data_IF_957664493997
#
_entry.id   IF_957664493997
#
_cell.length_a   1.000
_cell.length_b   1.000
_cell.length_c   1.000
_cell.angle_alpha   90.00
_cell.angle_beta   90.00
_cell.angle_gamma   90.00
#
_symmetry.space_group_name_H-M   'P 1'
#
loop_
_entity.id
_entity.type
_entity.pdbx_description
1 polymer ?
#
# COMPACT_ATOMS: atom_id res chain seq x y z
N UNK A 1 9.18 -11.06 -3.05
CA UNK A 1 8.00 -9.51 -3.00
C UNK A 1 6.77 -10.72 -2.64
N UNK A 2 6.22 -10.45 -1.43
CA UNK A 2 4.92 -10.91 -1.11
C UNK A 2 3.80 -10.27 -1.69
N UNK A 3 2.91 -11.24 -2.20
CA UNK A 3 1.72 -10.89 -2.82
C UNK A 3 0.62 -11.25 -1.57
N UNK A 4 -0.25 -10.46 -0.83
CA UNK A 4 -1.31 -10.49 0.06
C UNK A 4 -2.44 -9.11 -0.36
N UNK A 5 -3.66 -9.69 1.06
CA UNK A 5 -4.35 -9.28 0.72
C UNK A 5 -4.76 -8.77 2.09
N UNK A 6 -5.57 -7.58 2.56
CA UNK A 6 -5.90 -6.93 3.29
C UNK A 6 -7.77 -6.78 3.72
N UNK A 7 -8.29 -6.56 4.31
CA UNK A 7 -9.53 -6.16 4.01
C UNK A 7 -9.70 -4.85 4.13
N UNK A 8 -10.67 -4.13 3.14
CA UNK A 8 -10.64 -2.92 3.21
C UNK A 8 -12.62 -2.30 3.73
N UNK A 9 -13.11 -1.34 3.28
CA UNK A 9 -14.41 -0.93 3.24
C UNK A 9 -15.33 -1.61 3.10
N UNK A 10 -16.56 -2.35 4.03
CA UNK A 10 -17.25 -3.10 3.13
C UNK A 10 -16.61 -4.47 3.51
N UNK A 11 -15.58 -4.99 3.80
CA UNK A 11 -15.30 -6.49 4.16
C UNK A 11 -14.94 -6.37 2.35
N UNK A 12 -14.37 -5.46 1.63
CA UNK A 12 -13.30 -5.90 0.31
C UNK A 12 -12.16 -6.58 0.39
N UNK A 13 -11.90 -7.61 -0.20
CA UNK A 13 -10.45 -7.17 -0.04
C UNK A 13 -9.39 -7.11 -1.00
N UNK A 14 -8.17 -6.24 -0.30
CA UNK A 14 -7.52 -5.64 -1.40
C UNK A 14 -6.23 -6.16 -1.52
N UNK A 15 -5.93 -5.80 -2.11
CA UNK A 15 -4.31 -6.80 -3.03
C UNK A 15 -3.48 -5.65 -2.67
N UNK A 16 -2.21 -5.98 -1.77
CA UNK A 16 -0.90 -5.12 -1.39
C UNK A 16 0.27 -5.95 -1.34
N UNK A 17 1.19 -4.84 -1.64
CA UNK A 17 2.35 -5.68 -2.08
C UNK A 17 3.41 -4.91 -0.93
N UNK A 18 4.44 -5.95 -0.54
CA UNK A 18 5.67 -5.36 1.10
C UNK A 18 6.72 -5.67 -0.27
N UNK A 19 7.90 -4.97 0.26
CA UNK A 19 9.54 -5.06 -0.27
C UNK A 19 10.11 -4.91 1.13
N UNK A 20 11.12 -5.44 1.54
CA UNK A 20 11.89 -5.84 2.62
C UNK A 20 13.05 -5.64 2.63
N UNK A 21 14.07 -4.93 3.37
CA UNK A 21 15.12 -4.54 2.53
C UNK A 21 15.60 -5.47 3.96
N UNK A 22 17.08 -6.11 3.69
CA UNK A 22 18.18 -7.06 4.85
C UNK A 22 17.59 -6.71 6.07
N UNK A 23 17.90 -7.31 6.80
CA UNK A 23 17.85 -7.05 8.40
C UNK A 23 16.68 -6.18 8.76
N UNK A 24 17.51 -5.74 9.74
CA UNK A 24 15.87 -4.50 10.30
C UNK A 24 15.37 -3.13 9.56
N UNK A 25 14.67 -3.07 9.29
CA UNK A 25 14.18 -2.06 8.66
C UNK A 25 14.23 -0.96 9.00
N UNK A 26 14.84 0.18 8.98
CA UNK A 26 15.02 1.91 9.33
C UNK A 26 13.79 2.65 9.09
N UNK A 27 12.77 2.07 8.42
CA UNK A 27 11.99 3.11 8.50
C UNK A 27 10.53 2.06 7.70
N UNK A 28 9.49 2.46 7.88
CA UNK A 28 8.28 1.69 6.68
C UNK A 28 7.81 3.19 5.12
N UNK A 29 7.80 3.10 4.48
CA UNK A 29 6.61 3.63 3.27
C UNK A 29 5.78 3.03 2.86
N UNK A 30 4.55 3.36 3.59
CA UNK A 30 3.73 3.12 2.57
C UNK A 30 3.10 3.75 1.45
N UNK A 31 2.70 3.43 0.07
CA UNK A 31 2.41 3.96 -1.19
C UNK A 31 1.27 4.25 -1.37
N UNK A 32 0.29 4.89 -1.68
CA UNK A 32 -1.02 4.92 -2.33
C UNK A 32 -0.99 5.58 -3.33
N UNK A 33 -1.43 4.61 -4.39
CA UNK A 33 -1.55 5.28 -5.90
C UNK A 33 -2.27 6.45 -6.43
N UNK A 34 -2.08 7.23 -7.36
CA UNK A 34 -3.04 8.00 -7.95
C UNK A 34 -3.96 6.95 -8.50
N UNK A 35 -5.51 7.46 -8.90
CA UNK A 35 -6.54 7.12 -9.70
C UNK A 35 -6.06 6.89 -10.93
N UNK A 36 -5.98 5.50 -11.63
CA UNK A 36 -5.83 4.72 -12.83
C UNK A 36 -4.52 4.67 -12.88
N UNK A 37 -3.75 4.11 -11.42
CA UNK A 37 -2.49 3.64 -11.39
C UNK A 37 -2.79 2.32 -10.73
N UNK A 38 -1.83 2.04 -10.18
CA UNK A 38 -1.85 0.25 -9.46
C UNK A 38 0.18 0.41 -8.56
N UNK A 39 -0.04 -0.42 -7.94
CA UNK A 39 0.60 -0.08 -7.24
C UNK A 39 2.44 -0.98 -7.56
N UNK A 40 2.36 -1.26 -8.73
CA UNK A 40 3.20 -2.03 -9.77
C UNK A 40 4.14 -0.44 -10.27
N UNK A 41 3.52 0.25 -10.63
CA UNK A 41 3.91 1.39 -10.86
C UNK A 41 5.53 2.25 -10.07
N UNK A 42 5.43 1.92 -8.90
CA UNK A 42 6.26 2.34 -7.81
C UNK A 42 7.37 1.09 -7.95
N UNK A 43 7.78 0.67 -8.22
CA UNK A 43 9.33 -0.65 -8.99
C UNK A 43 10.47 0.79 -8.69
N UNK A 44 10.45 1.94 -9.64
CA UNK A 44 11.78 2.93 -9.29
C UNK A 44 11.91 3.27 -7.66
N UNK A 45 10.55 3.53 -6.97
CA UNK A 45 10.68 3.48 -5.34
C UNK A 45 11.01 2.38 -4.81
N UNK A 46 10.89 1.17 -5.06
CA UNK A 46 11.19 -0.01 -4.42
C UNK A 46 12.52 -0.21 -4.86
N UNK A 47 13.56 -0.11 -5.39
CA UNK A 47 14.48 -0.18 -5.85
C UNK A 47 15.59 0.87 -5.57
N UNK A 48 15.06 2.01 -5.21
CA UNK A 48 15.87 3.27 -4.61
C UNK A 48 16.21 2.65 -3.31
N UNK A 49 14.87 2.72 -2.17
CA UNK A 49 14.37 2.80 -0.98
C UNK A 49 14.73 1.01 -0.08
N UNK A 50 14.38 0.47 -0.50
CA UNK A 50 14.90 -1.40 -0.13
C UNK A 50 16.20 -1.14 0.08
N UNK A 51 17.14 -1.11 -0.66
CA UNK A 51 18.65 -1.66 -1.04
C UNK A 51 19.20 -0.41 0.15
N UNK A 52 18.74 0.47 0.34
CA UNK A 52 19.22 1.70 1.27
C UNK A 52 18.63 1.55 2.73
N UNK A 53 17.79 0.07 3.01
CA UNK A 53 17.31 -0.38 4.78
C UNK A 53 15.68 0.08 4.71
N UNK A 54 15.18 0.71 3.67
CA UNK A 54 13.49 0.66 4.09
C UNK A 54 12.55 -0.41 3.48
N UNK A 55 11.71 -0.27 4.40
CA UNK A 55 10.41 -1.52 3.67
C UNK A 55 9.64 -0.55 3.25
N UNK A 56 8.68 -1.18 1.82
CA UNK A 56 7.90 -0.30 1.50
C UNK A 56 6.76 -1.35 0.98
N UNK A 57 5.69 -0.73 1.28
CA UNK A 57 4.13 -1.53 1.27
C UNK A 57 3.63 -0.41 0.75
N UNK A 58 2.64 -1.66 -0.72
CA UNK A 58 1.86 -0.56 -1.34
C UNK A 58 0.45 -1.33 -1.80
N UNK A 59 -0.73 -0.62 -1.98
CA UNK A 59 -1.89 -1.65 -2.24
C UNK A 59 -2.34 -0.76 -3.59
N UNK A 60 -3.29 -1.20 -4.40
CA UNK A 60 -4.22 -1.13 -5.31
C UNK A 60 -5.22 -0.87 -4.68
N UNK A 61 -5.53 0.52 -4.98
CA UNK A 61 -6.87 0.91 -4.74
C UNK A 61 -8.18 0.01 -5.26
N UNK A 62 -9.59 0.06 -4.54
CA UNK A 62 -10.48 -0.43 -5.23
C UNK A 62 -10.87 -0.75 -6.34
N UNK A 63 -10.75 -1.41 -7.08
CA UNK A 63 -11.11 -1.11 -9.05
C UNK A 63 -10.31 -0.99 -9.25
N UNK A 64 -8.90 -1.23 -8.75
CA UNK A 64 -7.16 -0.65 -9.21
C UNK A 64 -7.09 -2.06 -9.40
N UNK A 65 -5.49 -2.11 -10.15
CA UNK A 65 -4.48 -3.63 -10.47
C UNK A 65 -5.38 -4.40 -10.47
N UNK A 66 -5.03 -4.97 -9.30
CA UNK A 66 -5.25 -6.74 -8.77
C UNK A 66 -6.59 -6.57 -7.47
N UNK A 67 -6.96 -5.39 -7.33
CA UNK A 67 -7.93 -4.65 -6.25
C UNK A 67 -8.83 -5.36 -6.93
N UNK A 68 -10.37 -5.64 -5.98
CA UNK A 68 -11.80 -5.54 -6.89
C UNK A 68 -11.94 -4.36 -6.86
N UNK A 69 -13.50 -4.51 -7.14
CA UNK A 69 -14.52 -3.44 -6.98
C UNK A 69 -14.46 -2.55 -8.35
N UNK A 70 -15.19 -1.88 -8.68
CA UNK A 70 -15.84 -1.46 -9.75
C UNK A 70 -14.98 -0.31 -10.57
N UNK A 71 -14.10 -0.92 -11.75
CA UNK A 71 -12.89 -0.47 -12.21
C UNK A 71 -13.11 0.92 -12.72
N UNK A 72 -11.38 1.19 -12.46
CA UNK A 72 -11.29 2.66 -12.80
C UNK A 72 -11.43 4.00 -11.62
N UNK A 73 -12.76 3.66 -11.14
CA UNK A 73 -13.32 4.46 -10.37
C UNK A 73 -13.19 4.70 -8.43
N UNK A 74 -13.32 5.82 -8.18
CA UNK A 74 -13.68 5.88 -6.62
C UNK A 74 -14.89 7.05 -6.28
N UNK A 75 -15.43 6.06 -6.24
CA UNK A 75 -17.17 7.00 -6.39
C UNK A 75 -17.53 7.63 -4.90
N UNK A 76 -16.61 6.86 -3.58
CA UNK A 76 -16.64 7.75 -2.20
C UNK A 76 -15.41 8.20 -1.75
N UNK A 77 -15.23 9.17 -1.24
CA UNK A 77 -13.93 9.40 -0.67
C UNK A 77 -14.34 8.63 0.80
N UNK A 78 -15.35 8.47 1.34
CA UNK A 78 -15.50 7.40 2.29
C UNK A 78 -14.73 6.51 2.70
N UNK A 79 -15.39 5.56 1.44
CA UNK A 79 -14.69 4.34 1.14
C UNK A 79 -13.59 4.30 0.89
N UNK A 80 -12.68 5.42 -0.18
CA UNK A 80 -11.13 4.92 -0.38
C UNK A 80 -10.29 5.65 1.50
N UNK A 81 -11.34 6.80 2.23
CA UNK A 81 -10.18 7.03 3.38
C UNK A 81 -10.19 5.64 4.71
N UNK A 82 -11.29 5.65 4.24
CA UNK A 82 -11.31 3.53 4.82
C UNK A 82 -10.40 2.57 4.48
N UNK A 83 -10.09 2.58 3.47
CA UNK A 83 -9.16 1.78 2.42
C UNK A 83 -7.85 2.01 2.83
N UNK A 84 -7.69 3.19 2.81
CA UNK A 84 -6.54 4.07 3.19
C UNK A 84 -6.02 3.59 4.79
N UNK A 85 -7.13 3.63 5.63
CA UNK A 85 -6.61 3.32 7.11
C UNK A 85 -6.51 1.91 7.58
N UNK A 86 -7.35 1.39 6.71
CA UNK A 86 -6.69 -0.40 6.85
C UNK A 86 -5.42 -0.70 6.55
N UNK A 87 -5.08 0.32 5.68
CA UNK A 87 -3.77 -0.12 5.09
C UNK A 87 -3.25 -0.02 6.18
N UNK A 88 -2.76 1.17 6.99
CA UNK A 88 -2.20 1.99 7.33
C UNK A 88 -1.93 0.84 8.84
N UNK A 89 -3.44 0.56 9.23
CA UNK A 89 -3.81 -0.69 10.39
C UNK A 89 -2.70 -1.62 10.08
N UNK A 90 -2.91 -1.70 9.00
CA UNK A 90 -1.91 -3.49 8.84
C UNK A 90 -0.42 -3.14 8.52
N UNK A 91 -0.04 -1.72 8.06
CA UNK A 91 1.45 -1.49 8.04
C UNK A 91 1.79 -1.73 9.19
N UNK A 92 1.53 -0.87 10.52
CA UNK A 92 1.73 -0.16 12.17
C UNK A 92 1.60 -1.87 12.65
N UNK A 93 0.85 -2.54 12.35
CA UNK A 93 0.57 -3.91 12.91
C UNK A 93 1.66 -4.62 12.37
N UNK A 94 2.09 -4.68 11.49
CA UNK A 94 3.36 -5.45 10.34
C UNK A 94 4.55 -4.81 11.00
N UNK A 95 4.87 -3.88 11.21
CA UNK A 95 6.12 -3.21 11.30
C UNK A 95 5.86 -2.43 12.43
N UNK A 96 5.24 -2.76 13.96
CA UNK A 96 5.75 -1.74 14.99
C UNK A 96 6.63 -1.50 15.46
N UNK A 97 6.64 0.13 16.09
CA UNK A 97 7.79 0.83 16.15
C UNK A 97 8.85 1.89 15.10
N UNK A 98 8.14 1.40 13.84
CA UNK A 98 9.03 1.98 13.12
C UNK A 98 8.63 3.28 12.46
N UNK A 99 9.35 4.16 12.51
CA UNK A 99 8.52 5.14 11.83
C UNK A 99 7.81 4.92 10.25
N UNK A 100 6.83 5.89 10.30
CA UNK A 100 6.29 5.75 9.22
C UNK A 100 5.90 6.83 8.09
N UNK A 101 6.46 7.32 7.00
CA UNK A 101 6.23 8.06 6.02
C UNK A 101 5.30 7.89 5.09
N UNK A 102 4.57 8.41 5.00
CA UNK A 102 3.34 7.59 4.01
C UNK A 102 3.31 8.59 3.24
N UNK A 103 3.17 8.06 2.01
CA UNK A 103 3.35 8.73 0.12
C UNK A 103 2.25 8.53 -0.30
N UNK A 104 1.40 9.67 -0.98
CA UNK A 104 0.40 9.66 -1.98
C UNK A 104 1.07 10.04 -3.51
N UNK A 105 0.30 9.90 -4.31
CA UNK A 105 0.02 10.05 -5.21
C UNK A 105 -1.55 10.78 -6.18
N UNK A 106 -1.46 11.68 -6.25
CA UNK A 106 -3.21 11.83 -6.88
C UNK A 106 -3.43 12.13 -8.30
#
# INVERSE_FOLDING_TARGET
MDQLTFTGHGGLELYYRCWRPEGRPKAVLPIVHGVGEHSGRYANVVDWFVPRGYCVYAFDLRGHGQSPGKRGELRDFGEYREDVRAFLDLVHEAEPGLPVFLTGHS
#
